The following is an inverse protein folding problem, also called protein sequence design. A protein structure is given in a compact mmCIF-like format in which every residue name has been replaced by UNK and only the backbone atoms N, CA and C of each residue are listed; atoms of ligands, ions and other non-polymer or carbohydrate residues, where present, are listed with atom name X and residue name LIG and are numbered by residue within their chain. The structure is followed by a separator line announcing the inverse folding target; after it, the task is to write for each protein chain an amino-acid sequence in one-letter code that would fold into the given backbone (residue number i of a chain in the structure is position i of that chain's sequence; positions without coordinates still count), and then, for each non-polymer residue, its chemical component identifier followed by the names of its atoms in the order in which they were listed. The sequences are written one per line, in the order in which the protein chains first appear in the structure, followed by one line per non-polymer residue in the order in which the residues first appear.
data_IF_702063076759
#
_entry.id   IF_702063076759
#
_cell.length_a   1.000
_cell.length_b   1.000
_cell.length_c   1.000
_cell.angle_alpha   90.00
_cell.angle_beta   90.00
_cell.angle_gamma   90.00
#
_symmetry.space_group_name_H-M   'P 1'
#
loop_
_entity.id
_entity.type
_entity.pdbx_description
1 polymer ?
#
# COMPACT_ATOMS: atom_id res chain seq x y z
N UNK A 1 -3.24 4.76 -15.32
CA UNK A 1 -3.28 3.34 -15.55
C UNK A 1 -4.30 2.64 -15.09
N UNK A 2 -4.66 2.89 -13.65
CA UNK A 2 -6.01 2.35 -13.21
C UNK A 2 -7.42 2.34 -13.57
N UNK A 3 -7.69 3.94 -14.11
CA UNK A 3 -8.23 4.64 -14.71
C UNK A 3 -9.20 3.99 -16.38
N UNK A 4 -7.81 3.41 -17.11
CA UNK A 4 -7.78 3.01 -18.21
C UNK A 4 -8.47 1.90 -18.26
N UNK A 5 -8.50 1.10 -17.19
CA UNK A 5 -8.68 -0.49 -16.94
C UNK A 5 -9.33 -0.68 -16.00
N UNK A 6 -10.47 0.20 -15.11
CA UNK A 6 -11.11 -0.19 -14.00
C UNK A 6 -11.99 1.25 -14.30
N UNK A 7 -13.32 1.17 -14.94
CA UNK A 7 -15.00 2.09 -14.87
C UNK A 7 -15.25 2.25 -13.54
N UNK A 8 -14.79 3.63 -12.64
CA UNK A 8 -14.82 3.76 -11.69
C UNK A 8 -16.26 4.48 -11.55
N UNK A 9 -17.03 4.35 -12.91
CA UNK A 9 -19.07 4.58 -12.67
C UNK A 9 -19.83 3.51 -11.86
N UNK A 10 -18.84 2.25 -12.17
CA UNK A 10 -19.15 0.89 -12.47
C UNK A 10 -18.84 0.03 -11.02
N UNK A 11 -17.63 -0.02 -10.41
CA UNK A 11 -16.90 -0.15 -9.41
C UNK A 11 -16.30 0.08 -8.90
N UNK A 12 -16.58 -0.29 -7.18
CA UNK A 12 -15.82 0.95 -6.34
C UNK A 12 -14.34 0.44 -5.77
N UNK A 13 -12.70 0.97 -6.08
CA UNK A 13 -11.41 0.37 -5.56
C UNK A 13 -11.86 0.69 -4.42
N UNK A 14 -11.49 -0.66 -3.55
CA UNK A 14 -10.90 0.37 -2.69
C UNK A 14 -9.55 -0.25 -1.70
N UNK A 15 -8.83 -0.71 -2.60
CA UNK A 15 -7.20 -1.10 -2.23
C UNK A 15 -6.78 -1.10 -3.35
N UNK A 16 -5.63 -0.13 -2.99
CA UNK A 16 -4.52 -0.04 -4.43
C UNK A 16 -2.81 -0.41 -3.62
N UNK A 17 -2.18 -1.17 -4.23
CA UNK A 17 -0.90 -1.42 -3.27
C UNK A 17 0.36 -1.12 -4.55
N UNK A 18 0.91 -0.65 -4.29
CA UNK A 18 2.34 -0.13 -5.38
C UNK A 18 3.39 -1.16 -4.08
N UNK A 19 4.22 -2.15 -5.08
CA UNK A 19 5.47 -2.69 -5.07
C UNK A 19 6.56 -2.07 -5.84
N UNK A 20 7.80 -3.07 -5.13
CA UNK A 20 9.31 -2.58 -5.96
C UNK A 20 9.62 -4.63 -5.74
N UNK A 21 9.83 -5.20 -6.65
CA UNK A 21 10.37 -6.16 -6.82
C UNK A 21 11.92 -6.15 -6.50
N UNK A 22 11.80 -6.60 -5.36
CA UNK A 22 13.47 -6.29 -4.85
C UNK A 22 14.14 -7.52 -5.35
N UNK A 23 13.47 -8.93 -5.29
CA UNK A 23 14.22 -10.15 -5.92
C UNK A 23 15.79 -9.95 -4.69
N UNK A 24 16.73 -10.59 -5.54
CA UNK A 24 17.60 -10.30 -4.82
C UNK A 24 19.12 -9.24 -5.25
N UNK A 25 18.02 -7.86 -5.23
CA UNK A 25 19.26 -6.96 -6.25
C UNK A 25 18.92 -5.72 -5.18
N UNK A 26 19.89 -5.02 -5.67
CA UNK A 26 19.45 -3.26 -4.67
C UNK A 26 18.21 -2.82 -4.89
N UNK A 27 17.50 -2.55 -4.09
CA UNK A 27 16.42 -1.58 -3.99
C UNK A 27 16.76 -0.22 -4.53
N UNK A 28 15.82 0.27 -5.35
CA UNK A 28 16.23 0.97 -6.55
C UNK A 28 15.37 2.67 -6.83
N UNK A 29 13.90 2.25 -5.29
CA UNK A 29 12.32 2.82 -5.46
C UNK A 29 12.22 2.92 -7.18
N UNK A 30 12.28 1.69 -7.92
CA UNK A 30 11.66 1.36 -9.20
C UNK A 30 10.15 0.83 -8.57
N UNK A 31 9.08 1.48 -8.91
CA UNK A 31 7.67 1.12 -8.89
C UNK A 31 7.77 0.02 -10.00
N UNK A 32 7.36 -1.85 -9.63
CA UNK A 32 7.62 -2.87 -10.37
C UNK A 32 6.27 -3.20 -10.69
N UNK A 33 5.13 -3.45 -9.33
CA UNK A 33 3.58 -3.63 -9.23
C UNK A 33 2.84 -2.59 -8.69
N UNK A 34 1.70 -2.78 -9.16
CA UNK A 34 0.29 -2.25 -9.00
C UNK A 34 -0.52 -3.15 -9.18
N UNK A 35 -1.32 -3.52 -7.62
CA UNK A 35 -2.58 -4.62 -6.89
C UNK A 35 -3.80 -3.60 -6.92
N UNK A 36 -4.72 -3.56 -7.88
CA UNK A 36 -5.76 -2.52 -7.38
C UNK A 36 -6.66 -4.13 -7.12
N UNK A 37 -8.06 -3.54 -6.14
CA UNK A 37 -8.93 -4.48 -5.52
C UNK A 37 -10.16 -3.71 -5.31
N UNK A 38 -10.95 -3.75 -6.33
CA UNK A 38 -12.48 -3.43 -6.27
C UNK A 38 -13.39 -4.33 -6.52
N UNK A 39 -14.97 -3.55 -6.18
CA UNK A 39 -16.22 -4.52 -6.27
C UNK A 39 -17.11 -4.12 -6.85
N UNK A 40 -17.89 -4.50 -7.40
CA UNK A 40 -19.46 -4.28 -8.40
C UNK A 40 -20.19 -4.35 -7.52
N UNK A 41 -21.56 -3.69 -8.48
CA UNK A 41 -22.78 -3.15 -7.40
C UNK A 41 -23.32 -4.98 -7.18
N UNK A 42 -22.72 -6.17 -7.87
CA UNK A 42 -23.45 -7.24 -7.35
C UNK A 42 -22.79 -8.20 -6.43
N UNK A 43 -21.77 -7.55 -5.49
CA UNK A 43 -20.90 -7.70 -4.79
C UNK A 43 -19.62 -8.38 -5.22
N UNK A 44 -19.29 -8.64 -6.49
CA UNK A 44 -18.23 -9.49 -6.81
C UNK A 44 -16.96 -8.78 -6.46
N UNK A 45 -15.88 -9.50 -5.80
CA UNK A 45 -14.95 -8.85 -5.80
C UNK A 45 -14.00 -8.90 -7.12
N UNK A 46 -13.18 -8.09 -7.26
CA UNK A 46 -11.78 -8.38 -8.00
C UNK A 46 -10.24 -7.33 -7.99
N UNK A 47 -9.35 -8.32 -8.39
CA UNK A 47 -8.42 -8.22 -8.08
C UNK A 47 -7.62 -8.37 -9.30
N UNK A 48 -6.83 -6.47 -10.02
CA UNK A 48 -6.07 -6.68 -11.02
C UNK A 48 -4.64 -6.23 -10.81
N UNK A 49 -3.87 -7.07 -11.19
CA UNK A 49 -2.42 -6.63 -11.15
C UNK A 49 -1.74 -6.15 -12.59
N UNK A 50 -1.07 -5.38 -12.12
CA UNK A 50 -0.05 -4.52 -13.32
C UNK A 50 1.35 -4.90 -13.14
N UNK A 51 2.35 -5.29 -13.68
CA UNK A 51 3.48 -5.88 -13.96
C UNK A 51 4.51 -4.87 -15.07
N UNK A 52 5.20 -4.63 -14.71
CA UNK A 52 6.33 -3.42 -15.37
C UNK A 52 7.46 -4.30 -16.19
N UNK A 53 6.91 -4.58 -17.60
CA UNK A 53 7.69 -5.67 -18.17
C UNK A 53 8.26 -4.62 -19.44
N UNK A 54 9.70 -4.77 -19.79
CA UNK A 54 10.18 -3.36 -20.72
C UNK A 54 10.19 -2.29 -20.69
N UNK A 55 9.84 -1.56 -19.25
CA UNK A 55 9.19 -0.59 -19.64
C UNK A 55 8.19 0.09 -19.27
N UNK A 56 7.24 -0.98 -19.65
CA UNK A 56 5.76 -1.01 -19.55
C UNK A 56 5.27 -1.90 -18.54
N UNK A 57 3.90 -0.83 -18.01
CA UNK A 57 3.35 -1.69 -17.40
C UNK A 57 2.22 -2.93 -17.77
N UNK A 58 2.04 -3.67 -17.79
CA UNK A 58 1.45 -5.15 -18.34
C UNK A 58 0.51 -5.33 -17.58
N UNK A 59 -1.10 -6.12 -18.28
CA UNK A 59 -2.09 -6.72 -17.41
C UNK A 59 -2.64 -7.62 -18.05
N UNK A 60 -2.77 -8.68 -17.05
CA UNK A 60 -3.53 -10.40 -17.92
C UNK A 60 -4.84 -9.88 -18.07
N UNK A 61 -5.23 -8.89 -17.20
CA UNK A 61 -6.93 -8.58 -17.27
C UNK A 61 -7.52 -8.88 -15.61
N UNK A 62 -8.82 -8.42 -15.02
CA UNK A 62 -8.92 -8.50 -13.91
C UNK A 62 -9.24 -9.99 -13.76
N UNK A 63 -8.86 -10.59 -12.22
CA UNK A 63 -9.21 -11.82 -12.23
C UNK A 63 -10.55 -11.70 -11.26
N UNK A 64 -11.55 -12.52 -10.92
CA UNK A 64 -12.86 -12.30 -10.21
C UNK A 64 -12.56 -13.04 -8.99
N UNK A 65 -13.19 -12.47 -8.00
CA UNK A 65 -13.02 -13.61 -6.81
C UNK A 65 -14.91 -14.01 -6.74
N UNK A 66 -14.51 -15.58 -6.67
CA UNK A 66 -15.95 -15.96 -6.55
C UNK A 66 -16.58 -16.42 -5.12
N UNK A 67 -16.15 -15.39 -4.34
CA UNK A 67 -16.46 -15.29 -2.64
C UNK A 67 -17.35 -13.56 -2.53
N UNK A 68 -18.59 -13.70 -2.52
CA UNK A 68 -18.85 -12.57 -2.28
C UNK A 68 -18.96 -11.73 -0.91
N UNK A 69 -17.73 -11.57 -0.41
CA UNK A 69 -18.07 -11.17 1.09
C UNK A 69 -17.65 -9.57 1.39
N UNK A 70 -18.25 -8.75 0.59
CA UNK A 70 -18.16 -7.26 0.56
C UNK A 70 -19.32 -6.85 0.52
N UNK A 71 -20.21 -6.03 0.83
CA UNK A 71 -20.94 -5.30 0.38
C UNK A 71 -20.83 -3.65 -0.36
N UNK A 72 -21.10 -4.30 -1.51
CA UNK A 72 -20.63 -2.42 -2.60
C UNK A 72 -21.69 -1.39 -1.88
N UNK A 73 -22.99 -1.59 -1.52
CA UNK A 73 -23.85 -0.67 -1.17
C UNK A 73 -23.57 0.23 0.21
N UNK A 74 -22.73 0.10 1.49
CA UNK A 74 -21.87 0.04 2.24
C UNK A 74 -20.83 0.25 2.20
N UNK A 75 -19.71 0.18 0.95
CA UNK A 75 -18.34 0.32 0.85
C UNK A 75 -18.18 1.82 0.39
N UNK A 76 -17.37 2.35 0.83
CA UNK A 76 -16.69 3.61 0.33
C UNK A 76 -15.58 3.32 -0.30
N UNK A 77 -15.71 4.33 -2.09
CA UNK A 77 -14.47 3.83 -2.87
C UNK A 77 -13.55 4.47 -2.34
N UNK A 78 -12.03 4.47 -2.40
CA UNK A 78 -10.51 4.66 -2.32
C UNK A 78 -10.58 5.91 -3.21
N UNK A 79 -10.30 7.52 -2.91
CA UNK A 79 -10.18 8.51 -3.59
C UNK A 79 -8.50 8.23 -3.75
N UNK A 80 -8.19 8.12 -5.16
CA UNK A 80 -6.90 7.90 -5.34
C UNK A 80 -6.57 9.59 -6.11
N UNK A 81 -7.33 10.73 -5.91
CA UNK A 81 -6.81 11.97 -6.32
C UNK A 81 -6.45 12.41 -4.79
N UNK A 82 -6.91 12.23 -3.67
CA UNK A 82 -5.97 12.31 -2.54
C UNK A 82 -4.82 11.80 -2.25
N UNK A 83 -4.35 10.68 -2.89
CA UNK A 83 -3.03 10.20 -2.69
C UNK A 83 -1.91 11.01 -3.82
N UNK A 84 -1.62 12.41 -3.34
CA UNK A 84 -0.78 13.28 -4.15
C UNK A 84 0.80 13.10 -3.86
N UNK A 85 1.92 13.52 -4.26
CA UNK A 85 3.26 13.81 -3.68
C UNK A 85 3.18 14.05 -2.81
N UNK A 86 2.63 15.47 -2.31
CA UNK A 86 2.80 16.02 -1.00
C UNK A 86 2.44 15.95 0.12
N UNK A 87 1.18 14.52 0.10
CA UNK A 87 0.87 13.92 1.06
C UNK A 87 2.28 12.52 1.19
N UNK A 88 2.65 11.90 0.28
CA UNK A 88 3.30 10.64 0.50
C UNK A 88 4.94 11.49 1.00
N UNK A 89 5.62 12.70 0.67
CA UNK A 89 6.57 13.62 0.82
C UNK A 89 5.98 13.52 2.66
N UNK A 90 5.68 13.82 2.94
CA UNK A 90 4.85 14.53 4.41
C UNK A 90 4.68 12.85 5.49
N UNK A 91 4.40 11.91 4.88
CA UNK A 91 4.02 10.73 5.69
C UNK A 91 5.28 10.27 5.48
N UNK A 92 6.42 9.75 4.43
CA UNK A 92 7.70 9.69 4.34
C UNK A 92 8.81 10.16 5.56
N UNK A 93 8.79 11.83 5.44
CA UNK A 93 9.47 12.33 6.30
C UNK A 93 9.04 12.69 7.84
N UNK A 94 7.91 12.02 8.17
CA UNK A 94 7.43 11.94 9.38
C UNK A 94 7.69 10.15 9.91
N UNK A 95 7.47 9.40 8.73
CA UNK A 95 8.16 8.07 9.58
C UNK A 95 9.83 7.94 9.29
N UNK A 96 10.19 9.00 8.75
CA UNK A 96 12.04 8.73 8.68
C UNK A 96 12.35 9.27 10.12
N UNK A 97 11.61 10.50 10.28
CA UNK A 97 12.22 11.28 11.69
C UNK A 97 11.59 10.24 12.73
N UNK A 98 10.46 9.06 13.05
CA UNK A 98 10.56 8.11 13.89
C UNK A 98 11.48 7.14 13.90
N UNK A 99 11.86 6.99 12.94
CA UNK A 99 13.00 6.17 13.36
C UNK A 99 14.80 7.30 13.64
N UNK A 100 14.50 7.90 13.37
CA UNK A 100 16.21 8.79 13.57
C UNK A 100 15.78 9.20 14.97
N UNK A 101 14.49 8.95 15.38
CA UNK A 101 14.41 9.32 16.89
C UNK A 101 14.66 8.34 17.99
N UNK A 102 15.07 7.09 17.19
CA UNK A 102 15.36 5.91 18.37
C UNK A 102 17.20 5.89 18.20
N UNK A 103 17.71 5.61 19.24
CA UNK A 103 19.31 5.68 19.24
C UNK A 103 19.65 4.47 18.20
N UNK A 104 19.18 3.10 18.05
CA UNK A 104 19.28 2.50 17.12
C UNK A 104 19.03 2.99 15.40
N UNK A 105 18.51 3.36 15.26
CA UNK A 105 17.99 4.17 14.26
C UNK A 105 18.79 5.25 13.72
N UNK A 106 19.64 5.76 14.60
CA UNK A 106 20.92 7.57 13.97
C UNK A 106 21.56 6.62 13.14
N UNK A 107 22.18 5.40 13.08
CA UNK A 107 23.21 5.13 12.26
C UNK A 107 22.65 4.46 11.19
N UNK A 108 21.37 4.36 10.63
CA UNK A 108 20.55 3.69 9.87
C UNK A 108 20.13 5.78 8.22
N UNK A 109 20.74 5.04 7.45
CA UNK A 109 20.46 5.63 5.93
C UNK A 109 19.10 5.21 5.40
N UNK A 110 18.62 6.04 5.01
CA UNK A 110 16.90 5.90 4.10
C UNK A 110 17.53 5.56 2.99
N UNK A 111 17.33 4.22 2.08
CA UNK A 111 17.53 4.03 0.98
C UNK A 111 16.06 3.84 -0.19
N UNK A 112 15.02 3.24 0.30
CA UNK A 112 14.05 2.87 -0.40
C UNK A 112 12.68 2.86 0.06
N UNK A 113 11.75 3.35 -0.33
CA UNK A 113 10.58 2.71 -0.24
C UNK A 113 9.97 1.39 -1.01
N UNK A 114 9.72 0.23 0.20
CA UNK A 114 9.18 -1.07 -0.26
C UNK A 114 8.02 -1.23 -0.81
N UNK A 115 7.10 -0.39 -0.15
CA UNK A 115 5.41 -1.26 -0.22
C UNK A 115 4.69 0.05 0.19
N UNK A 116 3.73 0.26 -0.87
CA UNK A 116 2.63 1.03 -0.12
C UNK A 116 1.41 0.72 -0.32
N UNK A 117 0.64 0.39 0.29
CA UNK A 117 -0.70 0.15 0.73
C UNK A 117 -1.82 0.96 0.98
N UNK A 118 -2.60 1.63 0.21
CA UNK A 118 -3.84 2.51 0.25
C UNK A 118 -4.96 1.89 0.18
N UNK A 119 -5.76 2.25 1.85
CA UNK A 119 -6.99 1.12 1.43
C UNK A 119 -8.03 1.82 2.56
N UNK A 120 -9.23 1.64 1.94
CA UNK A 120 -10.62 2.28 2.49
C UNK A 120 -11.31 0.48 2.82
N UNK A 121 -11.40 0.27 4.04
CA UNK A 121 -11.68 -1.37 4.69
C UNK A 121 -13.25 -1.49 3.96
N UNK A 122 -13.38 -2.23 2.74
CA UNK A 122 -14.72 -2.95 2.35
C UNK A 122 -15.81 -3.19 3.55
N UNK A 123 -16.80 -2.66 3.35
CA UNK A 123 -18.05 -3.24 4.77
C UNK A 123 -17.76 -4.68 4.71
N UNK A 124 -17.68 -5.96 5.10
CA UNK A 124 -18.39 -7.01 5.19
C UNK A 124 -19.49 -7.33 5.03
N UNK A 125 -20.09 -8.03 4.53
CA UNK A 125 -21.87 -8.34 4.28
C UNK A 125 -22.44 -8.83 5.78
N UNK A 126 -21.42 -9.82 6.40
CA UNK A 126 -21.58 -9.98 7.85
C UNK A 126 -22.06 -8.50 8.37
N UNK A 127 -21.28 -7.64 8.54
CA UNK A 127 -21.08 -6.47 9.17
C UNK A 127 -22.42 -5.25 8.53
N UNK A 128 -23.30 -5.84 7.82
CA UNK A 128 -23.92 -4.35 7.09
C UNK A 128 -25.07 -4.12 8.04
N UNK A 129 -25.31 -4.62 8.66
CA UNK A 129 -26.42 -4.46 10.16
C UNK A 129 -25.49 -3.37 11.54
N UNK A 130 -24.53 -3.73 11.81
CA UNK A 130 -23.41 -2.82 12.30
C UNK A 130 -23.72 -1.72 11.62
N UNK A 131 -23.18 -1.56 10.09
CA UNK A 131 -22.94 -0.23 9.28
C UNK A 131 -24.22 0.29 9.35
N UNK A 132 -25.16 -0.36 9.30
CA UNK A 132 -26.56 0.53 9.51
C UNK A 132 -26.77 1.09 10.93
N UNK A 133 -26.77 0.56 11.49
CA UNK A 133 -26.54 0.85 13.43
C UNK A 133 -25.55 1.73 14.05
N UNK A 134 -24.64 2.02 13.81
CA UNK A 134 -23.47 2.47 14.13
C UNK A 134 -22.94 3.69 13.59
N UNK A 135 -22.87 4.73 13.60
CA UNK A 135 -22.44 6.01 13.17
C UNK A 135 -20.89 5.65 13.14
N UNK A 136 -20.20 5.75 14.19
CA UNK A 136 -19.00 4.98 14.18
C UNK A 136 -18.65 4.75 13.82
N UNK A 137 -19.21 3.17 13.43
CA UNK A 137 -18.83 2.16 12.69
C UNK A 137 -18.67 2.78 10.91
N UNK A 138 -19.66 3.12 10.64
CA UNK A 138 -19.66 4.16 9.42
C UNK A 138 -18.62 5.00 9.40
N UNK A 139 -17.97 5.81 10.07
CA UNK A 139 -17.33 6.75 10.19
C UNK A 139 -15.95 6.32 9.78
N UNK A 140 -15.73 5.30 10.80
CA UNK A 140 -14.39 4.43 10.81
C UNK A 140 -14.16 3.93 9.53
N UNK A 141 -15.33 2.86 9.01
CA UNK A 141 -15.13 2.62 7.66
C UNK A 141 -15.23 3.34 6.58
N UNK A 142 -14.91 4.97 6.48
CA UNK A 142 -14.90 5.45 5.39
C UNK A 142 -13.86 6.03 5.72
N UNK A 143 -12.93 5.54 6.50
CA UNK A 143 -11.35 6.77 6.39
C UNK A 143 -10.19 5.66 5.34
N UNK A 144 -9.24 6.22 4.73
CA UNK A 144 -8.51 5.96 4.19
C UNK A 144 -7.49 5.39 5.16
N UNK A 145 -6.28 4.41 5.20
CA UNK A 145 -5.36 3.58 5.78
C UNK A 145 -4.46 3.30 5.33
N UNK A 146 -3.17 3.90 5.12
CA UNK A 146 -2.22 3.87 4.67
C UNK A 146 -1.36 2.73 5.31
N UNK A 147 -0.82 1.65 4.82
CA UNK A 147 0.75 1.14 5.39
C UNK A 147 2.27 1.03 4.22
N UNK A 148 2.63 1.26 4.78
CA UNK A 148 3.97 1.58 4.02
C UNK A 148 5.12 1.16 4.76
N UNK A 149 6.54 0.65 3.77
CA UNK A 149 7.32 0.35 4.13
C UNK A 149 9.07 0.85 4.07
N UNK A 150 9.33 1.39 4.81
CA UNK A 150 10.88 1.80 4.63
C UNK A 150 12.19 1.30 4.74
N UNK A 151 13.17 1.61 3.57
CA UNK A 151 14.20 0.41 3.70
C UNK A 151 14.99 1.27 4.20
N UNK A 152 16.23 1.21 4.74
CA UNK A 152 17.33 1.27 5.81
C UNK A 152 18.61 0.46 5.77
N UNK A 153 19.79 1.12 5.77
CA UNK A 153 21.19 0.13 5.68
C UNK A 153 21.86 0.94 6.92
N UNK A 154 22.83 0.27 7.28
CA UNK A 154 23.59 0.90 8.45
C UNK A 154 25.24 0.58 7.70
N UNK A 155 25.30 1.84 7.41
CA UNK A 155 26.62 2.40 6.94
C UNK A 155 27.93 1.53 7.30
N UNK A 156 27.49 1.92 9.03
CA UNK A 156 29.07 1.18 9.32
C UNK A 156 29.13 -0.26 9.24
N UNK A 157 28.01 -1.41 8.71
CA UNK A 157 28.47 -2.67 8.53
C UNK A 157 29.12 -3.10 7.54
N UNK A 158 29.86 -4.14 7.37
CA UNK A 158 30.50 -4.46 6.58
C UNK A 158 29.54 -4.91 5.54
N UNK A 159 29.75 -4.98 4.54
CA UNK A 159 29.14 -5.64 3.22
C UNK A 159 29.81 -7.29 3.88
N UNK A 160 28.20 -7.75 3.77
CA UNK A 160 28.25 -9.63 3.60
C UNK A 160 28.94 -10.28 2.27
N UNK A 161 29.50 -11.39 2.41
CA UNK A 161 29.38 -11.41 0.51
C UNK A 161 28.78 -13.07 0.72
N UNK A 162 28.35 -13.25 -0.27
CA UNK A 162 27.62 -14.81 -0.87
C UNK A 162 28.43 -14.95 -2.36
N UNK A 163 29.61 -15.60 -1.68
CA UNK A 163 30.39 -16.25 -2.65
C UNK A 163 30.83 -14.98 -4.21
N UNK A 164 30.86 -14.64 -4.69
CA UNK A 164 31.26 -13.85 -5.60
C UNK A 164 30.70 -12.60 -5.26
N UNK A 165 29.14 -12.42 -4.76
CA UNK A 165 28.64 -11.38 -4.88
C UNK A 165 28.41 -10.82 -3.56
N UNK A 166 28.58 -9.34 -3.45
CA UNK A 166 28.32 -8.34 -1.78
C UNK A 166 26.39 -8.56 -1.89
N UNK A 167 26.57 -8.71 -0.46
CA UNK A 167 24.94 -8.52 -0.13
C UNK A 167 24.92 -7.23 0.59
N UNK A 168 23.66 -6.62 0.35
CA UNK A 168 23.73 -5.26 1.37
C UNK A 168 22.59 -5.81 2.50
N UNK A 169 22.94 -5.37 3.76
CA UNK A 169 21.58 -6.02 4.86
C UNK A 169 20.50 -4.63 4.67
N UNK A 170 19.36 -4.83 4.78
CA UNK A 170 18.34 -4.07 4.62
C UNK A 170 17.63 -4.26 5.89
N UNK A 171 17.59 -3.05 6.69
CA UNK A 171 16.30 -3.00 7.96
C UNK A 171 14.90 -2.46 7.89
N UNK A 172 14.46 -2.96 7.16
CA UNK A 172 12.70 -2.64 7.01
C UNK A 172 11.88 -2.40 7.87
N UNK A 173 11.34 -0.97 7.82
CA UNK A 173 10.36 -0.80 9.27
C UNK A 173 9.03 -0.45 8.56
N UNK A 174 8.08 -0.79 8.88
CA UNK A 174 6.98 -1.02 8.37
C UNK A 174 5.84 0.03 9.10
N UNK A 175 5.01 0.95 8.71
CA UNK A 175 4.49 2.18 9.24
C UNK A 175 2.86 2.12 8.81
N UNK A 176 1.90 2.70 9.45
CA UNK A 176 0.59 3.09 9.59
C UNK A 176 0.69 5.02 9.38
N UNK A 177 -0.11 4.87 8.13
CA UNK A 177 -0.80 6.44 8.11
C UNK A 177 -2.34 6.54 8.24
N UNK A 178 -2.71 7.87 8.30
CA UNK A 178 -3.94 7.95 8.45
C UNK A 178 -4.42 9.07 7.15
N UNK A 179 -5.82 9.63 6.62
CA UNK A 179 -5.78 10.42 5.93
C UNK A 179 -5.01 11.71 6.00
N UNK A 180 -5.05 11.87 6.99
CA UNK A 180 -4.01 13.58 7.87
C UNK A 180 -2.58 13.45 7.71
N UNK A 181 -2.36 12.15 7.35
CA UNK A 181 -0.53 11.98 7.02
C UNK A 181 -0.15 11.86 8.73
N UNK A 182 -1.01 11.13 9.95
CA UNK A 182 -0.52 11.09 11.25
C UNK A 182 0.47 9.44 11.15
N UNK A 183 1.40 9.26 11.58
CA UNK A 183 2.07 8.25 11.19
C UNK A 183 2.63 7.27 12.46
N UNK A 184 2.43 6.05 12.58
CA UNK A 184 2.89 5.09 13.74
C UNK A 184 3.84 3.99 12.86
N UNK A 185 4.79 4.01 13.97
CA UNK A 185 5.47 2.33 13.36
C UNK A 185 4.48 1.04 13.78
N UNK A 186 4.16 0.42 12.80
CA UNK A 186 3.60 -0.85 12.57
C UNK A 186 4.08 -2.02 13.47
N UNK A 187 3.78 -2.61 14.69
CA UNK A 187 4.54 -3.30 15.57
C UNK A 187 3.64 -4.72 15.43
#
# INVERSE_FOLDING_TARGET
LVAEHVDTSKYKIHTEEWREDNGDRQLENILTYIDVYYIDADNNNYHLAFQLTNGKFTTDGPERNDRQTNSYACSTPLDLEAIDFDYLQKIGEKADALVMSDEEGKTLTLKSAGMFRFRVWPVSLSNVDRWNRSEEYRAESQQMQVQFELNYVDESESPEYQGRFTVTNYYTVAFTADAAGEVAIDD
#
